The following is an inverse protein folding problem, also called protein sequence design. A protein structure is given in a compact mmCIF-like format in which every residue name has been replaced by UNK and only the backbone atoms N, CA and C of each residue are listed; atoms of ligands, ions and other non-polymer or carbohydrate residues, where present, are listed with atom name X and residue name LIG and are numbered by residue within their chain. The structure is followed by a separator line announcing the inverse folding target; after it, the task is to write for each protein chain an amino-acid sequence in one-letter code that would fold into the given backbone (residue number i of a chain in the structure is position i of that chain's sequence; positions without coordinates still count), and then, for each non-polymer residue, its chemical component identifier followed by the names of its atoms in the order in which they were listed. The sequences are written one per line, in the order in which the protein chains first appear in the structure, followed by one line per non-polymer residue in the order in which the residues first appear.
data_IF_910303995886
#
_entry.id   IF_910303995886
#
_cell.length_a   1.000
_cell.length_b   1.000
_cell.length_c   1.000
_cell.angle_alpha   90.00
_cell.angle_beta   90.00
_cell.angle_gamma   90.00
#
_symmetry.space_group_name_H-M   'P 1'
#
loop_
_entity.id
_entity.type
_entity.pdbx_description
1 polymer ?
#
# COMPACT_ATOMS: atom_id res chain seq x y z
N UNK A 1 -3.36 19.19 -16.08
CA UNK A 1 -2.48 20.00 -16.18
C UNK A 1 -1.60 19.64 -14.87
N UNK A 2 -0.30 19.70 -14.39
CA UNK A 2 0.49 19.45 -13.41
C UNK A 2 0.49 20.87 -12.44
N UNK A 3 0.55 20.68 -10.93
CA UNK A 3 0.57 21.50 -10.22
C UNK A 3 1.69 21.29 -9.51
N UNK A 4 2.78 22.43 -9.51
CA UNK A 4 3.85 22.41 -8.10
C UNK A 4 3.84 21.86 -7.34
N UNK A 5 4.65 21.00 -6.85
CA UNK A 5 4.71 20.09 -5.42
C UNK A 5 5.68 21.74 -4.26
N UNK A 6 6.17 22.53 -4.52
CA UNK A 6 6.81 23.26 -3.90
C UNK A 6 8.38 23.26 -3.41
N UNK A 7 8.79 21.71 -4.02
CA UNK A 7 10.10 21.37 -4.21
C UNK A 7 11.02 22.08 -5.41
N UNK A 8 11.97 22.55 -5.71
CA UNK A 8 13.38 22.64 -6.52
C UNK A 8 13.44 21.38 -6.71
N UNK A 9 13.92 21.24 -8.50
CA UNK A 9 14.36 19.74 -9.14
C UNK A 9 15.26 19.43 -8.20
N UNK A 10 16.33 19.96 -8.14
CA UNK A 10 17.69 19.64 -7.13
C UNK A 10 17.67 19.28 -5.51
N UNK A 11 16.29 19.50 -5.08
CA UNK A 11 15.59 18.75 -4.19
C UNK A 11 15.83 17.41 -3.70
N UNK A 12 16.28 17.05 -2.54
CA UNK A 12 16.04 15.59 -2.15
C UNK A 12 14.33 15.29 -1.78
N UNK A 13 13.56 14.49 -2.74
CA UNK A 13 12.34 13.83 -3.07
C UNK A 13 12.19 12.83 -1.91
N UNK A 14 12.61 12.33 -1.24
CA UNK A 14 13.16 10.91 -0.17
C UNK A 14 13.00 12.01 1.10
N UNK A 15 13.25 12.80 1.59
CA UNK A 15 13.01 13.56 2.56
C UNK A 15 11.28 13.92 2.63
N UNK A 16 10.61 13.22 3.50
CA UNK A 16 9.26 12.81 3.57
C UNK A 16 9.01 14.33 4.35
N UNK A 17 9.92 14.76 5.30
CA UNK A 17 9.12 15.97 6.18
C UNK A 17 9.20 17.39 5.45
N UNK A 18 10.15 17.51 4.34
CA UNK A 18 10.79 18.90 3.45
C UNK A 18 9.37 18.33 2.48
N UNK A 19 9.18 17.35 2.01
CA UNK A 19 8.08 17.32 1.00
C UNK A 19 6.64 17.28 1.47
N UNK A 20 6.58 17.09 2.65
CA UNK A 20 5.29 17.27 3.24
C UNK A 20 4.70 18.71 3.80
N UNK A 21 5.84 19.48 4.14
CA UNK A 21 5.70 20.65 4.16
C UNK A 21 5.51 21.67 2.92
N UNK A 22 6.54 21.50 2.19
CA UNK A 22 6.60 22.06 0.74
C UNK A 22 5.21 21.63 -0.01
N UNK A 23 4.45 20.57 0.06
CA UNK A 23 3.11 20.48 -0.81
C UNK A 23 1.75 21.40 0.20
N UNK A 24 2.05 20.96 1.86
CA UNK A 24 1.08 21.95 2.29
C UNK A 24 1.11 23.35 2.46
N UNK A 25 2.56 23.86 1.84
CA UNK A 25 2.65 25.14 1.77
C UNK A 25 2.17 26.12 0.34
N UNK A 26 2.40 25.09 -0.90
CA UNK A 26 2.54 25.83 -1.61
C UNK A 26 1.04 25.05 -3.11
N UNK A 27 0.34 23.99 -2.29
CA UNK A 27 -0.45 23.22 -3.49
C UNK A 27 -1.61 23.32 -3.18
N UNK A 28 -2.05 23.52 -2.06
CA UNK A 28 -3.69 24.53 -1.90
C UNK A 28 -4.04 25.79 -2.37
N UNK A 29 -2.63 26.75 -2.68
CA UNK A 29 -3.36 28.16 -3.57
C UNK A 29 -3.41 27.63 -5.21
N UNK A 30 -2.29 26.51 -5.68
CA UNK A 30 -2.44 26.05 -6.60
C UNK A 30 -3.59 25.21 -7.18
N UNK A 31 -4.30 24.64 -6.07
CA UNK A 31 -5.63 24.03 -6.67
C UNK A 31 -7.00 25.03 -6.96
N UNK A 32 -6.87 26.52 -5.89
CA UNK A 32 -7.94 27.23 -5.88
C UNK A 32 -8.00 28.23 -7.57
N UNK A 33 -6.45 28.32 -7.83
CA UNK A 33 -5.99 28.32 -9.09
C UNK A 33 -6.74 28.11 -10.23
N UNK A 34 -6.19 26.32 -9.57
CA UNK A 34 -6.93 25.60 -10.94
C UNK A 34 -8.02 25.36 -11.32
N UNK A 35 -8.89 25.72 -10.30
CA UNK A 35 -10.71 25.34 -10.26
C UNK A 35 -10.65 26.60 -10.76
N UNK A 36 -10.74 27.93 -10.32
CA UNK A 36 -11.02 28.98 -11.10
C UNK A 36 -10.83 29.16 -12.47
N UNK A 37 -9.64 28.32 -12.64
CA UNK A 37 -9.14 28.31 -14.26
C UNK A 37 -10.25 27.52 -15.19
N UNK A 38 -10.26 26.29 -14.55
CA UNK A 38 -11.31 25.58 -15.64
C UNK A 38 -13.06 25.88 -15.54
N UNK A 39 -13.21 26.30 -14.20
CA UNK A 39 -14.36 26.95 -14.24
C UNK A 39 -14.99 28.57 -14.93
N UNK A 40 -14.12 28.70 -15.46
CA UNK A 40 -14.29 30.11 -16.40
C UNK A 40 -15.09 29.60 -18.19
N UNK A 41 -14.54 28.14 -17.97
CA UNK A 41 -15.00 27.62 -19.59
C UNK A 41 -16.61 27.25 -18.98
N UNK A 42 -17.83 27.38 -19.38
CA UNK A 42 -18.95 27.12 -19.07
C UNK A 42 -19.72 26.06 -19.65
N UNK A 43 -18.88 24.94 -20.10
CA UNK A 43 -19.27 23.65 -20.40
C UNK A 43 -18.52 23.06 -18.94
N UNK A 44 -17.23 22.94 -18.28
CA UNK A 44 -16.82 22.27 -17.45
C UNK A 44 -16.64 22.90 -16.00
N UNK A 45 -18.06 23.00 -15.32
CA UNK A 45 -17.50 23.26 -14.03
C UNK A 45 -16.93 22.51 -13.03
N UNK A 46 -16.01 22.58 -12.14
CA UNK A 46 -16.35 21.04 -11.56
C UNK A 46 -17.19 21.08 -10.27
N UNK A 47 -17.72 20.33 -10.38
CA UNK A 47 -18.59 19.57 -9.32
C UNK A 47 -18.46 18.92 -8.12
N UNK A 48 -17.34 18.37 -8.03
CA UNK A 48 -16.73 17.46 -6.94
C UNK A 48 -15.21 17.49 -7.01
N UNK A 49 -14.87 17.23 -5.95
CA UNK A 49 -12.96 17.23 -5.30
C UNK A 49 -13.61 15.94 -4.69
N UNK A 50 -12.58 14.84 -5.59
CA UNK A 50 -11.80 13.28 -4.80
C UNK A 50 -10.60 13.63 -4.22
N UNK A 51 -9.94 13.17 -3.25
CA UNK A 51 -9.43 13.65 -2.70
C UNK A 51 -8.18 12.59 -1.81
N UNK A 52 -6.85 11.97 -2.28
CA UNK A 52 -5.92 11.11 -1.28
C UNK A 52 -6.44 11.71 -0.17
N UNK A 53 -6.69 10.73 1.18
CA UNK A 53 -6.52 10.91 2.71
C UNK A 53 -5.44 11.84 2.96
N UNK A 54 -4.36 11.65 1.83
CA UNK A 54 -2.81 12.11 2.63
C UNK A 54 -3.02 13.88 1.81
N UNK A 55 -3.79 14.02 0.82
CA UNK A 55 -3.93 15.07 0.37
C UNK A 55 -5.36 15.95 1.52
N UNK A 56 -5.56 15.61 2.16
CA UNK A 56 -6.92 17.00 3.02
C UNK A 56 -6.39 18.22 2.98
N UNK A 57 -6.10 18.69 2.48
CA UNK A 57 -5.71 20.27 2.35
C UNK A 57 -6.92 20.46 0.83
N UNK A 58 -6.82 19.50 0.14
CA UNK A 58 -7.45 19.50 -1.15
C UNK A 58 -8.92 19.29 -0.71
N UNK A 59 -9.53 18.76 0.38
CA UNK A 59 -10.71 18.70 0.98
C UNK A 59 -11.23 20.11 0.96
N UNK A 60 -10.64 20.47 2.22
CA UNK A 60 -10.87 22.15 2.74
C UNK A 60 -10.59 23.15 1.40
N UNK A 61 -9.86 22.96 0.46
CA UNK A 61 -9.88 24.12 -0.59
C UNK A 61 -11.39 23.94 -1.57
N UNK A 62 -11.99 22.33 -1.58
CA UNK A 62 -13.22 21.93 -1.94
C UNK A 62 -14.24 22.71 -0.64
N UNK A 63 -14.43 22.57 0.40
CA UNK A 63 -14.73 23.13 1.29
C UNK A 63 -14.98 24.62 1.14
N UNK A 64 -14.10 25.35 1.34
CA UNK A 64 -13.79 26.81 1.27
C UNK A 64 -14.38 27.23 -0.40
N UNK A 65 -14.52 26.57 -1.43
CA UNK A 65 -15.15 27.06 -2.77
C UNK A 65 -16.71 26.34 -2.91
N UNK A 66 -17.50 26.01 -1.97
CA UNK A 66 -18.74 25.45 -1.79
C UNK A 66 -18.81 24.30 -2.73
N UNK A 67 -17.46 23.61 -3.12
CA UNK A 67 -17.17 22.24 -3.83
C UNK A 67 -17.56 21.11 -3.10
N UNK A 68 -18.85 20.11 -3.73
CA UNK A 68 -18.87 18.82 -3.11
C UNK A 68 -17.62 18.16 -2.94
N UNK A 69 -17.15 17.08 -1.53
CA UNK A 69 -16.03 16.75 -1.91
C UNK A 69 -16.19 14.90 -1.01
N UNK A 70 -15.56 14.02 -1.77
CA UNK A 70 -15.44 12.92 -1.19
C UNK A 70 -13.74 12.61 -0.87
N UNK A 71 -13.57 11.72 0.04
CA UNK A 71 -12.12 11.25 0.56
C UNK A 71 -12.02 9.98 0.06
N UNK A 72 -10.58 9.46 -0.62
CA UNK A 72 -10.15 8.04 -1.12
C UNK A 72 -9.16 7.95 -0.06
N UNK A 73 -9.74 6.47 0.24
CA UNK A 73 -7.79 5.99 0.92
C UNK A 73 -8.09 4.61 -0.18
N UNK A 74 -6.23 4.82 -0.67
CA UNK A 74 -5.87 3.94 -1.33
C UNK A 74 -5.18 2.50 -0.42
N UNK A 75 -5.10 2.68 0.83
CA UNK A 75 -4.55 1.76 1.78
C UNK A 75 -5.54 0.81 2.78
N UNK A 76 -4.85 0.03 3.37
CA UNK A 76 -6.12 -0.76 4.63
C UNK A 76 -6.96 0.09 5.18
N UNK A 77 -7.91 -0.42 5.56
CA UNK A 77 -9.10 0.21 6.10
C UNK A 77 -8.92 0.30 7.43
N UNK A 78 -8.12 -0.66 8.26
CA UNK A 78 -7.46 -0.21 9.46
C UNK A 78 -6.47 0.40 9.57
N UNK A 79 -5.72 0.80 8.80
CA UNK A 79 -4.86 1.96 8.87
C UNK A 79 -5.70 3.18 8.78
N UNK A 80 -6.65 3.18 8.14
CA UNK A 80 -7.55 4.36 8.29
C UNK A 80 -8.07 4.83 9.45
N UNK A 81 -8.52 3.44 10.14
CA UNK A 81 -8.95 3.64 11.04
C UNK A 81 -8.35 3.77 11.81
N UNK A 82 -6.81 3.71 12.30
CA UNK A 82 -5.97 4.16 13.40
C UNK A 82 -6.24 5.69 13.37
N UNK A 83 -5.77 6.15 11.57
CA UNK A 83 -5.61 7.55 11.46
C UNK A 83 -6.67 8.24 12.53
N UNK A 84 -7.98 7.56 11.92
CA UNK A 84 -9.27 8.38 12.34
C UNK A 84 -9.30 8.11 14.17
N UNK A 85 -8.73 7.46 14.48
CA UNK A 85 -8.40 7.38 15.81
C UNK A 85 -7.78 8.00 16.85
N UNK A 86 -7.29 9.04 16.23
CA UNK A 86 -5.29 9.88 16.88
C UNK A 86 -6.24 9.83 18.31
N UNK A 87 -7.50 10.80 18.24
CA UNK A 87 -7.61 11.71 19.87
C UNK A 87 -7.68 10.17 20.95
N UNK A 88 -8.32 9.51 20.59
CA UNK A 88 -8.58 8.34 21.86
C UNK A 88 -7.34 7.83 21.90
N UNK A 89 -6.45 7.52 20.68
CA UNK A 89 -4.92 6.81 20.91
C UNK A 89 -3.81 7.98 21.91
N UNK A 90 -4.38 9.26 22.09
CA UNK A 90 -3.56 10.40 22.67
C UNK A 90 -4.28 10.38 24.34
N UNK A 91 -5.48 10.24 24.20
CA UNK A 91 -6.06 10.45 25.39
C UNK A 91 -6.10 9.07 26.08
N UNK A 92 -6.15 7.94 25.52
CA UNK A 92 -5.66 6.49 26.17
C UNK A 92 -4.00 6.47 26.34
N UNK A 93 -3.06 7.38 26.41
CA UNK A 93 -2.27 7.32 26.48
C UNK A 93 -1.12 6.56 25.92
N UNK A 94 -1.55 6.40 24.57
CA UNK A 94 -0.79 4.76 23.82
C UNK A 94 0.19 5.77 22.75
N UNK A 95 0.46 7.15 22.65
CA UNK A 95 0.62 7.77 21.86
C UNK A 95 0.88 9.30 22.13
N UNK A 96 1.82 10.23 22.34
CA UNK A 96 1.70 11.89 22.63
C UNK A 96 1.46 12.49 21.66
N UNK A 97 1.01 13.87 21.73
CA UNK A 97 0.50 15.26 20.59
C UNK A 97 1.52 15.38 19.58
N UNK A 98 2.61 14.32 19.55
CA UNK A 98 3.69 14.38 18.41
C UNK A 98 3.19 13.50 17.38
N UNK A 99 2.81 12.19 17.97
CA UNK A 99 2.38 10.93 17.23
C UNK A 99 3.48 9.95 17.48
N UNK A 100 4.35 10.06 18.57
CA UNK A 100 5.18 9.86 19.04
C UNK A 100 4.76 8.32 20.13
N UNK A 101 4.93 7.24 19.92
CA UNK A 101 4.10 6.02 21.00
C UNK A 101 5.32 6.39 22.06
N UNK A 102 4.32 6.28 23.38
CA UNK A 102 4.50 6.03 24.49
C UNK A 102 5.30 5.24 25.61
N UNK A 103 4.42 3.93 24.76
CA UNK A 103 4.73 2.48 25.70
C UNK A 103 5.18 1.43 24.23
N UNK A 104 5.19 0.26 24.61
CA UNK A 104 5.06 -0.90 23.60
C UNK A 104 3.91 -1.75 23.89
N UNK A 105 2.76 -1.25 24.54
CA UNK A 105 1.89 -2.29 24.75
C UNK A 105 0.91 -2.29 24.16
N UNK A 106 0.80 -3.35 23.45
CA UNK A 106 -0.32 -4.08 22.81
C UNK A 106 -1.56 -2.89 22.42
N UNK A 107 -2.06 -2.57 21.95
CA UNK A 107 -3.72 -2.42 21.62
C UNK A 107 -4.77 -2.73 20.44
N UNK A 108 -5.63 -2.60 21.03
CA UNK A 108 -7.08 -2.78 19.87
C UNK A 108 -8.04 -1.61 19.42
N UNK A 109 -8.17 -1.17 18.78
CA UNK A 109 -9.04 -0.23 18.36
C UNK A 109 -10.65 -0.44 18.56
N UNK A 110 -11.32 -1.83 18.33
CA UNK A 110 -12.13 -2.79 18.98
C UNK A 110 -11.86 -3.67 19.82
N UNK A 111 -12.82 -4.64 20.42
CA UNK A 111 -12.09 -6.03 20.80
C UNK A 111 -12.30 -6.83 19.82
N UNK A 112 -12.75 -6.66 18.81
CA UNK A 112 -12.94 -7.38 17.57
C UNK A 112 -11.50 -7.20 16.69
N UNK A 113 -11.31 -6.30 16.83
CA UNK A 113 -10.28 -5.58 15.52
C UNK A 113 -8.43 -6.43 15.78
N UNK A 114 -7.56 -6.50 14.99
CA UNK A 114 -6.55 -7.20 15.14
C UNK A 114 -5.90 -6.33 16.27
N UNK A 115 -5.22 -6.80 17.07
CA UNK A 115 -4.17 -5.79 17.62
C UNK A 115 -2.70 -5.44 17.00
N UNK A 116 -2.64 -4.00 17.62
CA UNK A 116 -1.84 -3.19 16.86
C UNK A 116 -0.70 -2.79 18.10
N UNK A 117 0.59 -2.82 17.40
CA UNK A 117 1.63 -2.67 18.60
C UNK A 117 2.08 -0.88 18.44
N UNK A 118 1.81 -0.07 19.04
CA UNK A 118 2.39 1.32 18.80
C UNK A 118 3.07 1.91 17.58
N UNK A 119 4.37 1.12 18.06
CA UNK A 119 5.48 1.09 16.94
C UNK A 119 5.15 0.77 15.63
N UNK A 120 3.95 0.21 15.18
CA UNK A 120 3.68 -0.30 14.08
C UNK A 120 1.95 0.78 13.38
N UNK A 121 2.26 1.79 13.82
CA UNK A 121 1.43 2.88 13.76
C UNK A 121 2.03 3.32 12.55
N UNK A 122 0.84 3.98 11.46
CA UNK A 122 1.55 4.24 9.66
C UNK A 122 2.83 5.77 9.97
N UNK A 123 2.52 5.81 11.07
CA UNK A 123 2.94 7.21 11.12
C UNK A 123 4.49 7.09 12.12
N UNK A 124 4.42 6.24 13.07
CA UNK A 124 5.48 5.86 14.00
C UNK A 124 6.49 5.10 13.25
N UNK A 125 6.54 4.70 12.23
CA UNK A 125 7.67 4.02 11.55
C UNK A 125 8.40 4.22 10.09
N UNK A 126 8.26 5.94 10.22
CA UNK A 126 8.09 6.21 8.83
C UNK A 126 9.87 6.99 8.53
N UNK A 127 10.20 7.25 9.98
CA UNK A 127 11.73 8.14 9.73
C UNK A 127 12.06 8.59 11.50
N UNK A 128 13.33 9.16 11.56
CA UNK A 128 13.36 9.99 12.57
C UNK A 128 11.81 10.97 13.91
N UNK A 129 12.26 10.93 14.59
CA UNK A 129 11.63 11.90 15.40
C UNK A 129 10.78 13.30 14.76
N UNK A 130 11.80 14.19 14.09
CA UNK A 130 11.00 15.16 13.54
C UNK A 130 10.20 14.74 12.70
N UNK A 131 10.52 14.04 11.65
CA UNK A 131 10.15 13.81 10.09
C UNK A 131 8.30 13.18 11.20
N UNK A 132 8.25 12.13 11.96
CA UNK A 132 7.19 11.45 12.31
C UNK A 132 6.17 12.74 13.14
N UNK A 133 6.61 13.96 13.61
CA UNK A 133 5.82 14.99 14.10
C UNK A 133 5.11 15.22 13.27
N UNK A 134 6.31 16.24 12.01
CA UNK A 134 5.78 16.56 10.66
C UNK A 134 4.22 15.84 10.37
N UNK A 135 4.61 15.03 10.38
CA UNK A 135 3.85 14.07 8.55
C UNK A 135 2.90 13.43 9.72
N UNK A 136 3.15 13.34 10.93
CA UNK A 136 1.61 13.09 12.01
C UNK A 136 0.44 14.61 12.59
N UNK A 137 1.22 15.70 12.31
CA UNK A 137 0.68 16.84 12.38
C UNK A 137 -0.33 16.82 10.68
N UNK A 138 0.40 16.84 9.92
CA UNK A 138 -0.27 16.29 8.48
C UNK A 138 -1.08 15.55 8.60
N UNK A 139 -0.88 14.66 8.74
CA UNK A 139 -2.35 13.41 9.18
C UNK A 139 -3.42 14.10 9.90
N UNK A 140 -3.52 14.32 11.23
CA UNK A 140 -4.27 15.46 12.29
C UNK A 140 -4.75 15.81 11.58
N UNK A 141 -4.64 17.31 10.28
CA UNK A 141 -5.25 17.91 9.49
C UNK A 141 -6.09 17.57 8.40
N UNK A 142 -5.58 16.35 7.77
CA UNK A 142 -6.55 15.78 7.09
C UNK A 142 -7.72 14.68 7.54
N UNK A 143 -7.24 14.25 8.75
CA UNK A 143 -7.78 13.25 9.44
C UNK A 143 -9.56 14.62 9.64
N UNK A 144 -8.94 15.29 10.16
CA UNK A 144 -10.11 16.59 10.54
C UNK A 144 -10.89 16.85 9.25
N UNK A 145 -10.18 16.73 7.89
CA UNK A 145 -11.19 17.25 6.93
C UNK A 145 -11.84 15.89 6.56
N UNK A 146 -11.03 14.62 6.06
CA UNK A 146 -11.80 13.54 5.72
C UNK A 146 -13.58 13.06 6.61
N UNK A 147 -13.10 13.48 8.23
CA UNK A 147 -15.01 13.45 9.08
C UNK A 147 -16.12 14.15 8.54
N UNK A 148 -15.11 15.62 7.85
CA UNK A 148 -16.38 16.40 7.30
C UNK A 148 -16.86 16.36 5.94
N UNK A 149 -16.57 15.06 5.07
CA UNK A 149 -16.66 14.38 3.54
C UNK A 149 -17.82 13.49 3.75
N UNK A 150 -18.74 13.94 2.61
CA UNK A 150 -20.21 13.38 2.41
C UNK A 150 -19.75 11.49 2.69
N UNK A 151 -18.49 10.97 1.69
CA UNK A 151 -17.88 9.86 1.11
C UNK A 151 -16.59 10.00 1.69
N UNK A 152 -16.32 8.73 2.63
CA UNK A 152 -14.99 8.25 2.93
C UNK A 152 -14.45 6.54 2.35
N UNK A 153 -14.39 6.86 0.57
CA UNK A 153 -14.20 5.66 0.33
C UNK A 153 -12.97 4.96 0.47
N UNK A 154 -12.69 3.88 0.69
CA UNK A 154 -11.70 3.16 1.00
C UNK A 154 -11.10 1.81 0.14
N UNK A 155 -10.08 1.92 -0.77
CA UNK A 155 -9.71 0.67 -1.35
C UNK A 155 -9.48 -0.86 -1.06
N UNK A 156 -10.68 -1.10 -0.16
CA UNK A 156 -10.68 -2.18 0.57
C UNK A 156 -11.56 -3.46 0.73
N UNK A 157 -11.74 -4.02 0.63
CA UNK A 157 -13.63 -4.64 0.40
C UNK A 157 -13.73 -5.31 2.43
N UNK A 158 -15.13 -5.77 2.48
CA UNK A 158 -15.85 -5.84 3.45
C UNK A 158 -15.36 -7.25 4.00
N UNK A 159 -15.11 -8.06 3.10
CA UNK A 159 -14.80 -9.62 3.25
C UNK A 159 -13.15 -9.57 3.60
N UNK A 160 -12.18 -8.73 3.32
CA UNK A 160 -11.15 -8.29 3.92
C UNK A 160 -10.81 -7.95 5.54
N UNK A 161 -11.36 -6.80 5.59
CA UNK A 161 -11.17 -6.17 6.42
C UNK A 161 -12.53 -5.83 7.58
N UNK A 162 -13.78 -7.18 7.74
CA UNK A 162 -14.96 -6.62 8.13
C UNK A 162 -15.28 -6.33 9.08
N UNK A 163 -14.11 -6.25 10.12
CA UNK A 163 -14.29 -6.00 11.41
C UNK A 163 -14.03 -4.28 11.96
N UNK A 164 -13.11 -3.76 10.71
CA UNK A 164 -12.82 -2.83 10.74
C UNK A 164 -14.04 -1.78 10.25
N UNK A 165 -14.74 -2.38 9.03
CA UNK A 165 -16.04 -1.80 8.73
C UNK A 165 -17.02 -1.62 9.41
N UNK A 166 -17.11 -3.25 10.34
CA UNK A 166 -18.00 -3.12 10.92
C UNK A 166 -18.09 -2.12 12.52
N UNK A 167 -16.67 -1.83 12.78
CA UNK A 167 -17.06 -0.82 13.87
C UNK A 167 -16.81 0.85 12.96
N UNK A 168 -16.15 0.91 12.02
CA UNK A 168 -16.32 2.22 11.02
C UNK A 168 -17.34 2.48 10.00
N UNK A 169 -18.53 2.20 10.57
CA UNK A 169 -19.36 2.26 8.79
C UNK A 169 -19.96 3.04 8.25
N UNK A 170 -18.89 4.24 8.57
CA UNK A 170 -18.66 5.52 7.87
C UNK A 170 -18.04 5.03 6.52
N UNK A 171 -16.62 3.99 6.96
CA UNK A 171 -15.93 4.04 5.69
C UNK A 171 -16.22 2.45 4.35
N UNK A 172 -16.79 3.91 3.78
CA UNK A 172 -17.54 2.79 2.03
C UNK A 172 -16.07 2.02 1.73
N UNK A 173 -16.05 0.68 1.85
CA UNK A 173 -15.26 -0.41 0.60
C UNK A 173 -16.08 -0.07 -0.83
N UNK A 174 -14.87 -0.07 -1.52
CA UNK A 174 -14.96 0.22 -2.97
C UNK A 174 -13.78 -1.01 -3.45
N UNK A 175 -13.49 -1.29 -3.03
CA UNK A 175 -11.56 -2.38 -3.88
C UNK A 175 -12.46 -3.62 -3.58
N UNK A 176 -11.76 -4.68 -4.32
CA UNK A 176 -10.10 -3.86 -4.23
C UNK A 176 -10.13 -3.09 -6.17
N UNK A 177 -9.27 -1.69 -5.45
CA UNK A 177 -9.11 -1.51 -6.76
C UNK A 177 -7.99 -2.12 -7.57
N UNK A 178 -7.82 -2.96 -8.48
CA UNK A 178 -6.95 -3.16 -9.11
C UNK A 178 -6.45 -2.29 -11.01
N UNK A 179 -4.97 -1.96 -10.98
CA UNK A 179 -5.49 -1.52 -12.49
C UNK A 179 -5.50 -2.76 -13.03
N UNK A 180 -6.55 -2.70 -14.10
CA UNK A 180 -7.44 -3.82 -14.83
C UNK A 180 -7.32 -3.34 -16.04
N UNK A 181 -7.19 -4.09 -17.06
CA UNK A 181 -7.51 -3.88 -18.42
C UNK A 181 -8.75 -2.94 -18.61
N UNK A 182 -9.51 -2.51 -17.98
CA UNK A 182 -10.72 -2.13 -18.19
C UNK A 182 -10.56 -0.51 -18.91
N UNK A 183 -9.29 -0.04 -18.24
CA UNK A 183 -8.81 1.30 -19.02
C UNK A 183 -8.01 1.23 -20.18
N UNK A 184 -8.45 0.71 -21.38
CA UNK A 184 -7.26 0.20 -22.72
C UNK A 184 -5.80 1.47 -22.81
N UNK A 185 -5.06 2.02 -21.52
CA UNK A 185 -4.25 2.45 -21.41
C UNK A 185 -3.51 2.38 -20.10
N UNK A 186 -2.00 1.93 -19.93
CA UNK A 186 -1.83 1.27 -19.07
C UNK A 186 -1.87 2.58 -17.84
N UNK A 187 -1.60 2.19 -16.69
CA UNK A 187 -1.23 3.34 -15.98
C UNK A 187 0.14 3.68 -15.99
N UNK A 188 0.49 4.82 -15.62
CA UNK A 188 2.04 5.16 -16.08
C UNK A 188 2.78 4.69 -14.69
N UNK A 189 3.99 4.15 -14.86
CA UNK A 189 4.88 3.17 -14.01
C UNK A 189 6.10 4.30 -14.09
N UNK A 190 6.91 4.24 -12.03
CA UNK A 190 8.01 4.84 -12.08
C UNK A 190 9.26 4.46 -13.16
N UNK A 191 9.32 2.98 -13.83
CA UNK A 191 10.29 2.22 -14.35
C UNK A 191 9.56 1.44 -15.27
N UNK A 192 10.55 1.89 -16.17
CA UNK A 192 10.30 0.88 -17.70
C UNK A 192 10.16 -0.64 -17.36
N UNK A 193 8.84 -1.67 -17.86
CA UNK A 193 8.43 -3.10 -17.59
C UNK A 193 9.46 -3.79 -18.40
N UNK A 194 10.12 -4.88 -17.27
CA UNK A 194 10.48 -5.81 -18.18
C UNK A 194 10.20 -6.58 -18.32
N UNK A 195 8.91 -6.53 -19.64
CA UNK A 195 7.73 -7.84 -19.74
C UNK A 195 9.06 -9.46 -20.48
N UNK A 196 10.25 -9.56 -20.31
CA UNK A 196 10.88 -10.57 -21.21
C UNK A 196 11.06 -11.37 -19.61
N UNK A 197 10.57 -10.77 -18.53
CA UNK A 197 10.12 -11.94 -17.25
C UNK A 197 9.34 -12.92 -17.13
N UNK A 198 8.17 -12.90 -18.30
CA UNK A 198 6.72 -13.34 -18.45
C UNK A 198 7.27 -14.77 -19.47
N UNK A 199 8.20 -14.59 -20.43
CA UNK A 199 8.81 -15.78 -21.31
C UNK A 199 9.50 -16.67 -20.09
N UNK A 200 10.33 -15.85 -19.32
CA UNK A 200 10.98 -16.98 -18.72
C UNK A 200 10.10 -17.67 -17.74
N UNK A 201 9.07 -16.94 -17.09
CA UNK A 201 8.10 -17.73 -16.49
C UNK A 201 7.22 -18.58 -16.64
N UNK A 202 7.12 -18.47 -18.28
CA UNK A 202 6.69 -19.33 -18.88
C UNK A 202 7.49 -21.07 -18.99
N UNK A 203 8.63 -20.87 -19.10
CA UNK A 203 9.99 -22.15 -19.00
C UNK A 203 9.55 -23.18 -17.37
N UNK A 204 9.07 -22.10 -16.76
CA UNK A 204 9.23 -22.61 -14.92
C UNK A 204 7.99 -23.40 -14.88
N UNK A 205 8.17 -24.74 -14.08
CA UNK A 205 7.21 -25.51 -13.79
C UNK A 205 6.13 -24.65 -12.93
N UNK A 206 4.96 -25.02 -12.95
CA UNK A 206 3.56 -24.78 -12.00
C UNK A 206 3.70 -24.89 -10.71
N UNK A 207 3.78 -23.34 -10.30
CA UNK A 207 3.99 -23.42 -8.61
C UNK A 207 4.92 -23.79 -8.48
N UNK A 208 6.09 -23.00 -8.85
CA UNK A 208 7.72 -23.20 -8.58
C UNK A 208 8.54 -22.43 -7.90
N UNK A 209 7.74 -20.62 -8.80
CA UNK A 209 8.89 -19.59 -8.73
C UNK A 209 8.66 -18.73 -7.45
N UNK A 210 9.30 -18.41 -6.45
CA UNK A 210 9.48 -17.70 -5.30
C UNK A 210 9.21 -15.88 -6.17
N UNK A 211 8.11 -15.03 -7.00
CA UNK A 211 8.33 -14.06 -7.17
C UNK A 211 9.23 -13.15 -5.84
N UNK A 212 9.41 -12.20 -5.92
CA UNK A 212 10.39 -10.96 -4.99
C UNK A 212 9.98 -9.45 -5.45
N UNK A 213 9.33 -8.81 -4.42
CA UNK A 213 9.49 -7.38 -5.03
C UNK A 213 9.27 -6.56 -3.38
N UNK A 214 9.57 -5.08 -3.37
CA UNK A 214 9.62 -4.50 -2.27
C UNK A 214 9.24 -3.19 -2.50
N UNK A 215 8.35 -3.07 -3.76
CA UNK A 215 8.07 -1.99 -4.28
C UNK A 215 8.72 -0.73 -4.50
N UNK A 216 8.29 0.42 -4.13
CA UNK A 216 9.52 1.23 -5.06
C UNK A 216 10.33 2.49 -4.26
N UNK A 217 9.46 2.05 -3.27
CA UNK A 217 10.22 3.37 -1.60
C UNK A 217 10.94 2.18 -0.72
N UNK A 218 11.08 0.99 -0.55
CA UNK A 218 12.01 0.48 0.24
C UNK A 218 13.54 0.28 -0.19
N UNK A 219 14.18 0.61 1.03
CA UNK A 219 15.86 0.62 0.74
C UNK A 219 16.42 -0.50 1.38
N UNK A 220 17.10 -1.49 1.30
CA UNK A 220 17.81 -2.31 1.78
C UNK A 220 19.18 -1.80 2.12
N UNK A 221 19.88 -2.26 3.42
CA UNK A 221 21.14 -2.14 3.02
C UNK A 221 22.40 -3.50 2.68
N UNK A 222 23.24 -2.94 2.46
CA UNK A 222 23.71 -4.37 1.22
C UNK A 222 23.91 -5.56 2.30
N UNK A 223 24.43 -5.69 3.37
CA UNK A 223 24.35 -6.93 4.07
C UNK A 223 22.64 -7.41 4.12
N UNK A 224 22.06 -6.75 4.30
CA UNK A 224 20.62 -7.47 4.27
C UNK A 224 20.04 -8.17 2.85
N UNK A 225 20.24 -6.93 1.44
CA UNK A 225 20.64 -7.50 0.28
C UNK A 225 21.21 -8.79 0.18
N UNK A 226 23.06 -8.79 0.61
CA UNK A 226 23.33 -9.94 0.46
C UNK A 226 22.78 -11.32 1.27
N UNK A 227 22.20 -11.11 2.51
CA UNK A 227 21.32 -12.48 3.10
C UNK A 227 20.12 -12.65 1.94
N UNK A 228 19.60 -11.89 1.69
CA UNK A 228 18.47 -12.18 0.73
C UNK A 228 18.80 -12.91 -0.17
N UNK A 229 20.09 -12.22 -1.19
CA UNK A 229 20.69 -13.20 -2.22
C UNK A 229 20.98 -14.48 -1.59
N UNK A 230 21.74 -14.56 -0.78
CA UNK A 230 21.36 -16.12 -0.27
C UNK A 230 20.84 -16.78 0.04
N UNK A 231 19.91 -16.51 0.60
CA UNK A 231 18.56 -17.00 1.02
C UNK A 231 18.07 -17.45 0.12
N UNK A 232 17.74 -16.79 -1.29
CA UNK A 232 17.32 -17.18 -2.37
C UNK A 232 17.74 -18.40 -3.18
N UNK A 233 19.12 -18.28 -3.12
CA UNK A 233 20.24 -19.45 -3.39
C UNK A 233 19.95 -20.86 -2.83
N UNK A 234 20.36 -20.49 -1.52
CA UNK A 234 19.82 -21.75 -0.51
C UNK A 234 18.62 -22.24 -0.63
N UNK A 235 17.49 -21.97 -1.04
CA UNK A 235 15.88 -22.33 -1.73
C UNK A 235 16.07 -23.39 -2.38
N UNK A 236 17.00 -23.34 -2.99
CA UNK A 236 17.38 -23.91 -4.82
C UNK A 236 16.37 -24.11 -5.82
N UNK A 237 15.04 -22.99 -5.14
CA UNK A 237 13.81 -23.02 -6.21
C UNK A 237 14.35 -21.75 -7.50
N UNK A 238 13.69 -21.68 -7.97
CA UNK A 238 13.40 -20.99 -9.36
C UNK A 238 13.29 -19.80 -8.46
N UNK A 239 13.66 -18.29 -8.77
CA UNK A 239 12.87 -17.10 -8.43
C UNK A 239 13.09 -16.14 -9.25
N UNK A 240 11.88 -15.17 -9.33
CA UNK A 240 12.16 -13.91 -10.18
C UNK A 240 12.43 -12.37 -9.08
N UNK A 241 13.48 -11.93 -9.38
CA UNK A 241 13.66 -10.67 -8.06
C UNK A 241 13.38 -9.32 -9.08
N UNK A 242 13.33 -8.07 -8.54
CA UNK A 242 12.72 -7.05 -8.80
C UNK A 242 13.47 -6.36 -8.26
N UNK A 243 15.14 -6.31 -8.69
CA UNK A 243 15.98 -4.97 -8.30
C UNK A 243 15.97 -3.69 -8.89
N UNK A 244 15.00 -3.17 -8.28
CA UNK A 244 15.02 -1.67 -8.89
C UNK A 244 15.84 -0.71 -8.43
N UNK A 245 16.54 0.36 -9.65
CA UNK A 245 17.64 1.31 -9.10
C UNK A 245 17.08 1.88 -7.76
N UNK A 246 18.54 2.17 -6.75
CA UNK A 246 18.05 2.55 -5.73
C UNK A 246 17.82 1.80 -4.70
N UNK A 247 17.23 0.56 -4.59
CA UNK A 247 16.93 -0.36 -3.92
C UNK A 247 18.16 -0.73 -2.60
N UNK A 248 19.24 -0.13 -2.97
CA UNK A 248 20.39 -0.04 -1.51
C UNK A 248 20.69 1.35 -1.88
N UNK A 249 21.27 1.87 -0.46
CA UNK A 249 21.90 3.07 -0.50
C UNK A 249 23.31 3.53 -1.70
N UNK A 250 23.67 2.15 -2.08
CA UNK A 250 24.86 2.33 -2.93
C UNK A 250 24.63 2.88 -4.33
N UNK A 251 25.32 3.28 -5.33
CA UNK A 251 25.00 3.60 -6.91
C UNK A 251 24.98 2.28 -7.53
N UNK A 252 25.47 1.33 -7.20
CA UNK A 252 25.54 0.24 -8.03
C UNK A 252 25.08 -1.13 -6.79
N UNK A 253 24.35 -2.34 -6.88
CA UNK A 253 24.27 -2.97 -6.15
C UNK A 253 24.90 -4.32 -6.26
N UNK A 254 25.82 -4.57 -5.09
CA UNK A 254 27.07 -5.64 -5.25
C UNK A 254 26.17 -7.32 -4.38
N UNK A 255 25.87 -8.25 -5.67
CA UNK A 255 25.66 -9.07 -4.97
C UNK A 255 27.06 -9.91 -4.55
N UNK A 256 26.58 -10.99 -3.97
CA UNK A 256 27.61 -12.22 -3.46
C UNK A 256 28.98 -12.33 -4.47
N UNK A 257 29.96 -12.56 -4.26
CA UNK A 257 30.81 -13.29 -4.87
C UNK A 257 30.24 -14.29 -6.04
N UNK A 258 30.90 -15.07 -7.48
CA UNK A 258 30.01 -15.71 -7.52
C UNK A 258 28.47 -16.07 -7.96
N UNK A 259 28.00 -14.94 -7.54
CA UNK A 259 26.44 -15.21 -7.32
C UNK A 259 25.47 -15.85 -8.31
N UNK A 260 25.70 -14.80 -9.27
CA UNK A 260 25.08 -14.91 -11.07
C UNK A 260 25.33 -16.37 -11.54
N UNK A 261 26.76 -16.70 -10.95
CA UNK A 261 26.65 -18.01 -11.83
C UNK A 261 26.51 -19.76 -10.93
N UNK A 262 26.18 -18.95 -9.88
CA UNK A 262 25.85 -20.14 -8.88
C UNK A 262 24.35 -20.55 -9.29
N UNK A 263 23.63 -19.12 -8.79
CA UNK A 263 21.67 -19.16 -9.46
C UNK A 263 21.70 -19.54 -10.89
N UNK A 264 22.43 -19.38 -11.84
CA UNK A 264 22.13 -19.58 -13.04
C UNK A 264 20.88 -19.21 -13.39
N UNK A 265 20.64 -19.92 -14.49
CA UNK A 265 19.17 -20.07 -15.00
C UNK A 265 18.01 -20.00 -14.04
N UNK A 266 17.95 -20.82 -12.81
CA UNK A 266 17.28 -20.43 -11.65
C UNK A 266 16.81 -18.64 -11.40
N UNK A 267 17.88 -18.14 -11.53
CA UNK A 267 17.47 -16.87 -11.40
C UNK A 267 17.19 -15.98 -12.24
N UNK A 268 16.02 -15.27 -12.49
CA UNK A 268 15.52 -14.17 -13.25
C UNK A 268 15.14 -12.19 -12.45
N UNK A 269 16.46 -11.78 -12.39
CA UNK A 269 16.41 -10.43 -11.84
C UNK A 269 16.33 -9.32 -13.55
N UNK A 270 15.45 -8.45 -12.37
CA UNK A 270 14.96 -7.51 -13.55
C UNK A 270 14.67 -6.07 -12.45
N UNK A 271 14.76 -5.10 -13.61
CA UNK A 271 14.41 -3.64 -12.71
C UNK A 271 13.53 -3.62 -12.77
N UNK A 272 12.68 -3.78 -13.36
CA UNK A 272 11.06 -3.42 -12.98
C UNK A 272 10.01 -4.63 -13.46
N UNK A 273 9.08 -4.97 -12.82
CA UNK A 273 7.81 -5.83 -13.42
C UNK A 273 6.83 -5.80 -13.28
N UNK A 274 5.68 -6.53 -14.73
CA UNK A 274 4.44 -6.42 -14.74
C UNK A 274 3.82 -7.13 -13.84
N UNK A 275 4.00 -6.68 -12.51
CA UNK A 275 3.62 -7.22 -11.26
C UNK A 275 2.13 -8.19 -11.20
N UNK A 276 0.92 -7.35 -11.99
CA UNK A 276 -0.17 -8.58 -11.75
C UNK A 276 -0.17 -9.40 -13.02
N UNK A 277 0.39 -9.37 -14.14
CA UNK A 277 0.81 -10.89 -14.55
C UNK A 277 1.72 -11.38 -14.31
N UNK A 278 2.93 -11.04 -13.34
CA UNK A 278 3.75 -12.19 -12.74
C UNK A 278 2.83 -12.73 -11.88
N UNK A 279 1.84 -12.18 -10.89
CA UNK A 279 0.89 -12.85 -9.68
C UNK A 279 0.06 -13.68 -10.53
N UNK A 280 0.00 -13.38 -11.57
CA UNK A 280 -1.34 -14.15 -12.51
C UNK A 280 -0.74 -15.07 -12.84
N UNK A 281 0.92 -15.44 -12.72
CA UNK A 281 1.31 -16.24 -14.19
C UNK A 281 1.05 -17.50 -12.90
N UNK A 282 0.88 -18.99 -13.66
CA UNK A 282 0.93 -20.49 -12.97
C UNK A 282 2.08 -20.82 -12.34
N UNK A 283 3.48 -20.56 -12.47
CA UNK A 283 4.51 -20.80 -12.07
C UNK A 283 4.88 -20.24 -10.63
N UNK A 284 4.01 -19.24 -10.43
CA UNK A 284 4.54 -18.22 -9.43
C UNK A 284 3.38 -18.94 -8.03
N UNK A 285 4.64 -19.09 -6.87
CA UNK A 285 4.44 -20.11 -5.70
C UNK A 285 4.13 -19.32 -4.66
N UNK A 286 4.78 -18.19 -4.12
CA UNK A 286 4.05 -17.16 -3.70
C UNK A 286 5.19 -15.58 -3.28
N UNK A 287 4.72 -14.56 -3.18
CA UNK A 287 5.52 -13.81 -3.12
C UNK A 287 6.20 -12.79 -2.00
N UNK A 288 7.16 -12.70 -2.03
CA UNK A 288 7.96 -12.06 -0.93
C UNK A 288 8.06 -10.76 -1.15
N UNK A 289 7.09 -10.18 -0.02
CA UNK A 289 6.77 -9.13 -0.20
C UNK A 289 6.85 -7.96 0.75
N UNK A 290 7.26 -6.63 0.19
CA UNK A 290 7.08 -6.03 1.96
C UNK A 290 5.66 -5.48 2.26
N UNK A 291 4.97 -6.02 1.75
CA UNK A 291 3.51 -5.49 2.68
C UNK A 291 2.57 -4.63 2.27
N UNK A 292 2.83 -3.67 1.42
CA UNK A 292 2.22 -2.35 1.10
C UNK A 292 0.81 -2.47 0.53
N UNK A 293 -0.24 -1.69 1.01
CA UNK A 293 -1.48 -2.21 0.31
C UNK A 293 -1.92 -3.03 -0.90
N UNK A 294 -1.16 -1.97 -2.04
CA UNK A 294 -1.80 -2.02 -3.52
C UNK A 294 -0.92 -3.59 -3.87
N UNK A 295 0.14 -4.18 -3.59
CA UNK A 295 1.12 -5.47 -3.60
C UNK A 295 0.26 -6.56 -3.10
N UNK A 296 -0.24 -5.82 -1.85
CA UNK A 296 -1.28 -6.98 -1.21
C UNK A 296 -2.34 -7.15 -2.00
N UNK A 297 -3.09 -6.45 -2.22
CA UNK A 297 -4.25 -6.42 -3.07
C UNK A 297 -4.44 -7.54 -4.06
N UNK A 298 -2.70 -6.92 -5.32
CA UNK A 298 -2.51 -7.83 -6.22
C UNK A 298 -2.16 -9.31 -5.65
N UNK A 299 -1.31 -9.67 -4.80
CA UNK A 299 -1.04 -11.04 -4.14
C UNK A 299 -2.45 -11.53 -3.84
N UNK A 300 -3.46 -10.90 -3.27
CA UNK A 300 -4.57 -11.54 -2.56
C UNK A 300 -5.40 -12.01 -3.77
N UNK A 301 -6.03 -11.25 -4.93
CA UNK A 301 -6.67 -11.34 -5.86
C UNK A 301 -6.06 -12.06 -7.11
N UNK A 302 -5.08 -12.71 -6.82
CA UNK A 302 -4.77 -13.74 -8.05
C UNK A 302 -4.07 -15.52 -6.83
N UNK A 303 -4.52 -14.89 -5.33
CA UNK A 303 -4.92 -16.23 -4.52
C UNK A 303 -3.12 -16.71 -4.23
N UNK A 304 -2.20 -16.19 -4.37
CA UNK A 304 -0.49 -16.11 -3.89
C UNK A 304 -0.83 -15.97 -2.65
N UNK A 305 0.11 -17.02 -1.86
CA UNK A 305 0.70 -16.98 -0.49
C UNK A 305 1.49 -15.80 -0.12
N UNK A 306 1.76 -15.25 0.96
CA UNK A 306 3.13 -14.46 1.13
C UNK A 306 4.12 -14.68 1.97
N UNK A 307 5.07 -14.72 1.69
CA UNK A 307 6.55 -14.26 2.47
C UNK A 307 6.29 -12.66 3.23
N UNK A 308 6.01 -12.16 4.34
CA UNK A 308 6.08 -10.60 4.85
C UNK A 308 7.28 -10.33 5.21
N UNK A 309 7.57 -9.17 4.60
CA UNK A 309 9.25 -8.13 4.69
C UNK A 309 8.71 -6.74 4.98
N UNK A 310 7.90 -6.38 6.16
CA UNK A 310 7.67 -5.18 6.20
C UNK A 310 8.78 -4.25 6.53
N UNK A 311 8.63 -2.83 6.24
CA UNK A 311 9.71 -2.05 5.60
C UNK A 311 9.18 -0.69 6.52
N UNK A 312 7.80 -0.37 6.30
CA UNK A 312 7.49 0.60 6.86
C UNK A 312 5.78 1.42 6.51
N UNK A 313 5.09 2.58 7.15
CA UNK A 313 3.71 3.08 6.99
C UNK A 313 2.79 1.91 7.23
N UNK A 314 1.84 1.43 6.69
CA UNK A 314 0.95 0.79 7.21
C UNK A 314 1.51 -0.81 6.86
N UNK A 315 2.71 -0.91 6.09
CA UNK A 315 3.04 -2.64 5.81
C UNK A 315 2.94 -3.26 7.11
N UNK A 316 3.20 -3.08 8.29
CA UNK A 316 3.13 -3.86 9.50
C UNK A 316 1.69 -3.98 10.18
N UNK A 317 0.96 -3.24 9.87
CA UNK A 317 -0.65 -3.94 10.07
C UNK A 317 -0.89 -4.82 9.05
N UNK A 318 -0.61 -4.83 7.55
CA UNK A 318 -1.31 -5.53 6.58
C UNK A 318 -0.48 -6.53 7.10
N UNK A 319 0.93 -6.59 7.53
CA UNK A 319 1.42 -8.12 7.75
C UNK A 319 0.92 -8.82 8.82
N UNK A 320 0.18 -8.33 10.13
CA UNK A 320 -0.50 -8.53 10.76
C UNK A 320 -2.26 -9.22 10.42
N UNK A 321 -2.40 -8.61 9.31
CA UNK A 321 -3.83 -9.39 8.26
C UNK A 321 -2.92 -10.52 7.32
N UNK A 322 -2.26 -10.68 6.84
CA UNK A 322 -1.65 -11.69 5.74
C UNK A 322 -1.31 -12.88 6.81
N UNK A 323 -0.27 -12.44 8.62
CA UNK A 323 0.34 -13.78 8.72
C UNK A 323 -1.14 -14.23 9.76
N UNK A 324 -1.91 -13.16 10.39
CA UNK A 324 -2.23 -13.71 11.83
C UNK A 324 -3.99 -13.78 11.45
N UNK A 325 -4.58 -13.01 10.14
CA UNK A 325 -6.20 -13.32 10.05
C UNK A 325 -6.46 -13.83 8.61
N UNK A 326 -5.57 -13.52 7.81
CA UNK A 326 -5.61 -14.44 7.20
C UNK A 326 -4.82 -15.83 6.52
N UNK A 327 -4.12 -15.82 7.74
CA UNK A 327 -2.86 -17.22 7.89
C UNK A 327 -3.24 -17.25 6.11
N UNK A 328 -2.57 -16.47 5.22
CA UNK A 328 -1.83 -16.91 4.57
C UNK A 328 -0.62 -16.81 3.79
N UNK A 329 0.24 -16.53 4.57
CA UNK A 329 1.47 -15.79 4.93
C UNK A 329 1.87 -16.29 5.86
N UNK A 330 3.62 -16.11 6.02
CA UNK A 330 4.69 -16.12 6.93
C UNK A 330 5.48 -14.30 6.99
N UNK A 331 5.86 -14.17 8.53
CA UNK A 331 6.38 -13.19 8.48
C UNK A 331 8.01 -13.66 8.72
N UNK A 332 8.65 -12.71 8.05
CA UNK A 332 10.03 -12.85 7.93
C UNK A 332 10.52 -11.87 9.31
N UNK A 333 11.36 -12.29 10.21
CA UNK A 333 11.80 -11.45 11.32
C UNK A 333 12.84 -11.07 11.83
N UNK A 334 13.62 -10.18 11.98
CA UNK A 334 15.24 -9.47 12.30
C UNK A 334 15.52 -10.40 13.50
N UNK A 335 16.38 -10.97 13.46
CA UNK A 335 17.31 -11.31 14.17
C UNK A 335 17.84 -10.20 15.22
N UNK A 336 18.66 -10.72 16.77
CA UNK A 336 19.39 -9.82 17.81
C UNK A 336 20.20 -8.47 16.90
N UNK A 337 20.85 -9.24 15.60
CA UNK A 337 21.84 -8.24 15.27
C UNK A 337 20.85 -7.36 14.40
N UNK A 338 19.84 -7.13 14.14
CA UNK A 338 18.60 -6.56 13.28
C UNK A 338 18.63 -7.34 11.46
N UNK A 339 19.21 -8.57 11.70
CA UNK A 339 18.91 -8.36 10.23
C UNK A 339 17.96 -10.36 9.70
N UNK A 340 17.84 -10.04 8.61
CA UNK A 340 17.19 -11.33 8.58
C UNK A 340 17.96 -12.15 7.33
N UNK A 341 18.06 -13.33 8.66
CA UNK A 341 18.90 -14.28 7.60
C UNK A 341 18.62 -15.34 6.49
N UNK A 342 19.77 -14.97 5.36
CA UNK A 342 19.33 -16.65 4.58
C UNK A 342 19.11 -17.63 5.04
N UNK A 343 19.50 -18.19 6.20
CA UNK A 343 18.65 -19.84 6.68
C UNK A 343 17.46 -19.55 6.81
N UNK A 344 17.11 -18.44 7.32
CA UNK A 344 15.51 -18.19 7.81
C UNK A 344 14.88 -17.74 6.79
N UNK A 345 14.88 -16.93 5.65
CA UNK A 345 14.35 -17.09 4.35
C UNK A 345 13.81 -18.33 3.89
N UNK A 346 14.70 -19.38 3.68
CA UNK A 346 15.01 -20.72 3.05
C UNK A 346 13.99 -21.51 4.01
N UNK A 347 13.94 -21.43 5.23
CA UNK A 347 13.46 -22.52 6.00
C UNK A 347 11.96 -21.82 5.87
N UNK A 348 11.62 -20.45 6.15
CA UNK A 348 10.38 -19.77 5.58
C UNK A 348 9.61 -20.55 4.66
N UNK A 349 10.61 -19.89 3.47
CA UNK A 349 10.00 -20.75 1.98
C UNK A 349 9.49 -22.01 2.04
N UNK A 350 10.55 -22.85 2.66
CA UNK A 350 9.84 -24.34 2.78
C UNK A 350 8.95 -24.58 3.21
N UNK A 351 8.41 -23.63 4.70
CA UNK A 351 7.64 -24.28 5.57
C UNK A 351 6.50 -23.40 4.55
N UNK A 352 6.42 -22.04 3.99
CA UNK A 352 4.84 -22.00 2.99
C UNK A 352 4.43 -23.12 2.29
N UNK A 353 5.76 -23.51 1.40
CA UNK A 353 5.38 -24.65 0.27
C UNK A 353 5.31 -25.80 0.51
N UNK A 354 5.49 -25.88 1.53
CA UNK A 354 5.52 -27.32 2.17
C UNK A 354 3.66 -27.35 2.54
N UNK A 355 3.40 -26.61 3.45
CA UNK A 355 1.60 -26.64 4.14
C UNK A 355 0.84 -26.16 2.89
N UNK A 356 -0.49 -26.48 2.27
CA UNK A 356 -1.23 -26.92 1.03
C UNK A 356 -2.19 -25.13 1.88
N UNK A 357 -1.98 -25.69 3.64
CA UNK A 357 -3.31 -24.42 3.98
C UNK A 357 -3.17 -22.99 3.56
N UNK A 358 -2.27 -22.57 3.43
CA UNK A 358 -1.58 -21.47 2.99
C UNK A 358 -2.28 -21.15 1.91
N UNK A 359 -1.81 -21.93 0.79
CA UNK A 359 -2.47 -22.02 -0.51
C UNK A 359 -3.80 -21.91 -0.69
N UNK A 360 -4.11 -22.88 0.31
CA UNK A 360 -6.30 -22.62 0.61
C UNK A 360 -6.48 -21.80 0.78
N UNK A 361 -5.89 -21.10 1.77
CA UNK A 361 -6.68 -19.77 2.57
C UNK A 361 -6.59 -18.50 1.23
N UNK A 362 -4.87 -18.58 0.58
CA UNK A 362 -5.10 -17.57 -0.26
C UNK A 362 -5.91 -17.30 -1.46
N UNK A 363 -6.37 -18.49 -1.74
CA UNK A 363 -8.01 -19.05 -2.66
C UNK A 363 -9.00 -18.58 -2.29
N UNK A 364 -9.09 -19.21 -0.82
CA UNK A 364 -10.27 -18.75 -0.17
C UNK A 364 -10.26 -17.55 0.28
N UNK A 365 -9.34 -16.66 0.06
CA UNK A 365 -9.32 -14.96 0.17
C UNK A 365 -9.65 -14.23 -1.03
N UNK A 366 -8.90 -14.54 -2.42
CA UNK A 366 -9.32 -14.54 -3.41
C UNK A 366 -10.40 -14.03 -4.03
N UNK A 367 -11.33 -15.55 -3.66
CA UNK A 367 -12.80 -15.50 -4.02
C UNK A 367 -13.65 -14.45 -3.42
N UNK A 368 -13.25 -14.76 -1.74
CA UNK A 368 -13.75 -13.34 -1.36
C UNK A 368 -13.69 -11.84 -1.87
N UNK A 369 -12.34 -11.51 -1.79
CA UNK A 369 -11.98 -10.66 -2.64
C UNK A 369 -12.84 -10.10 -3.93
N UNK A 370 -12.52 -11.18 -4.86
CA UNK A 370 -13.22 -11.18 -6.03
C UNK A 370 -14.51 -10.58 -5.98
N UNK A 371 -15.57 -11.20 -5.07
CA UNK A 371 -16.76 -11.32 -5.08
C UNK A 371 -17.33 -10.10 -4.82
N UNK A 372 -16.55 -9.12 -4.02
CA UNK A 372 -16.68 -8.07 -3.90
C UNK A 372 -17.10 -7.06 -4.72
N UNK A 373 -16.55 -7.03 -5.20
CA UNK A 373 -16.35 -6.27 -6.50
C UNK A 373 -17.21 -6.64 -7.79
N UNK A 374 -17.36 -8.21 -7.78
CA UNK A 374 -18.47 -8.97 -9.24
C UNK A 374 -19.80 -8.06 -9.21
N UNK A 375 -20.46 -7.84 -9.84
CA UNK A 375 -22.17 -7.63 -10.26
C UNK A 375 -23.01 -8.04 -8.75
N UNK A 376 -23.22 -7.24 -8.36
CA UNK A 376 -23.98 -7.30 -7.20
C UNK A 376 -23.14 -7.70 -6.02
N UNK A 377 -21.94 -7.50 -5.91
CA UNK A 377 -20.57 -7.31 -4.72
C UNK A 377 -21.26 -5.71 -3.76
N UNK A 378 -20.89 -5.89 -2.88
CA UNK A 378 -20.64 -4.72 -1.64
C UNK A 378 -20.06 -3.52 -2.07
N UNK A 379 -18.56 -3.87 -2.61
CA UNK A 379 -17.56 -2.90 -3.11
C UNK A 379 -18.46 -2.46 -4.34
N UNK A 380 -19.06 -2.85 -5.17
CA UNK A 380 -19.14 -2.51 -6.34
C UNK A 380 -20.89 -1.61 -6.15
N UNK A 381 -21.70 -1.99 -5.13
CA UNK A 381 -23.14 -1.37 -4.45
C UNK A 381 -22.29 0.13 -4.42
N UNK A 382 -21.35 0.05 -3.64
CA UNK A 382 -21.06 1.46 -2.80
C UNK A 382 -20.09 1.95 -3.83
N UNK A 383 -19.52 1.44 -5.31
CA UNK A 383 -19.13 2.37 -5.82
C UNK A 383 -20.11 2.97 -6.79
N UNK A 384 -21.09 2.00 -7.39
CA UNK A 384 -22.22 2.54 -8.46
C UNK A 384 -23.20 3.29 -7.46
N UNK A 385 -23.38 3.86 -6.15
CA UNK A 385 -24.20 4.51 -5.21
C UNK A 385 -23.06 6.18 -4.95
N UNK A 386 -21.89 5.76 -4.99
CA UNK A 386 -20.97 6.90 -5.10
C UNK A 386 -21.52 7.60 -6.51
N UNK A 387 -20.95 7.11 -7.91
CA UNK A 387 -20.91 7.49 -8.84
C UNK A 387 -22.56 8.23 -9.55
N UNK A 388 -23.81 7.13 -8.67
CA UNK A 388 -24.64 8.20 -8.74
C UNK A 388 -25.11 9.37 -8.45
N UNK A 389 -24.32 9.33 -6.42
CA UNK A 389 -24.32 10.56 -6.17
C UNK A 389 -23.41 12.02 -7.13
N UNK A 390 -22.23 11.33 -6.99
CA UNK A 390 -21.56 12.05 -8.66
C UNK A 390 -22.87 13.05 -9.73
N UNK A 391 -23.41 11.98 -10.00
CA UNK A 391 -24.23 12.11 -11.29
C UNK A 391 -25.25 12.95 -10.88
N UNK A 392 -25.68 13.18 -9.72
CA UNK A 392 -27.13 13.59 -9.23
C UNK A 392 -26.41 15.17 -9.38
N UNK A 393 -27.19 15.84 -10.37
CA UNK A 393 -26.98 17.19 -10.31
C UNK A 393 -27.67 18.20 -9.45
N UNK A 394 -27.34 18.84 -8.63
CA UNK A 394 -27.89 19.87 -8.08
C UNK A 394 -28.94 20.51 -8.86
N UNK A 395 -30.20 19.89 -8.45
CA UNK A 395 -31.34 19.96 -8.50
C UNK A 395 -31.79 20.95 -7.09
N UNK A 396 -30.71 21.75 -6.46
CA UNK A 396 -31.05 22.32 -4.81
C UNK A 396 -30.71 24.01 -4.94
N UNK A 397 -30.00 24.48 -6.68
CA UNK A 397 -30.01 25.59 -6.63
C UNK A 397 -30.35 26.76 -7.23
N UNK A 398 -32.01 25.81 -7.60
CA UNK A 398 -33.27 26.69 -7.87
C UNK A 398 -34.82 26.74 -7.53
N UNK A 399 -34.26 26.92 -6.02
CA UNK A 399 -35.65 27.15 -5.22
C UNK A 399 -35.73 28.57 -4.50
#
# INVERSE_FOLDING_TARGET
MIIADGLERWEDRNDLAKQTEAIFQTMPAKLVELIKTINKEDDSKITCVIADISMGWALHVAENMEIRRASFWPASAVALASLLSFQTLIDDGIMNHDGVPLNDNIFQLSPTMPPIKPANLSWACIGDLATTKIVFQAIVEAAKAVIKTEWILCNSSHHLESETFSHFPQLLSIGPLLASNRLAKQAGHFWPEDSTCLTWLDQQPACSVIYIAFGSFTILDQAQFEELALGLELTNRPFLWVVRPGITKETTVTYPEGYMDRVGSRGRIVSWAPQQKVLSHPSVACFLSHCGWNSTLEGVNNGVPFMCWPYFADQFQNETYICDIWENGLALKKNKGGVITAEQIKSKVNQLLSHTTFKDNALALKEKAVSSIRNGGSSEKNLNNFIQWIKEKENHLSS
#
